data_IF_209046276449
#
_entry.id   IF_209046276449
#
_cell.length_a   1.000
_cell.length_b   1.000
_cell.length_c   1.000
_cell.angle_alpha   90.00
_cell.angle_beta   90.00
_cell.angle_gamma   90.00
#
_symmetry.space_group_name_H-M   'P 1'
#
loop_
_entity.id
_entity.type
_entity.pdbx_description
1 polymer ?
#
# COMPACT_ATOMS: atom_id res chain seq x y z
N UNK A 1 -8.64 6.59 17.71
CA UNK A 1 -7.85 7.94 18.21
C UNK A 1 -8.35 9.04 17.68
N UNK A 2 -8.40 10.03 16.78
CA UNK A 2 -8.85 10.97 16.01
C UNK A 2 -10.08 10.68 16.24
N UNK A 3 -11.39 9.78 15.92
CA UNK A 3 -12.59 9.58 15.85
C UNK A 3 -13.35 9.31 17.60
N UNK A 4 -11.95 8.85 18.21
CA UNK A 4 -12.50 8.87 19.82
C UNK A 4 -12.80 10.84 20.31
N UNK A 5 -11.79 11.16 19.86
CA UNK A 5 -11.33 13.01 20.36
C UNK A 5 -12.43 13.53 19.74
N UNK A 6 -13.42 12.94 18.43
CA UNK A 6 -14.37 14.16 17.87
C UNK A 6 -15.60 12.98 18.35
N UNK A 7 -15.57 12.49 19.36
CA UNK A 7 -17.26 11.91 19.68
C UNK A 7 -17.75 11.01 18.25
N UNK A 8 -16.85 9.97 17.43
CA UNK A 8 -17.09 10.05 16.50
C UNK A 8 -16.92 8.62 16.03
N UNK A 9 -17.72 7.32 15.42
CA UNK A 9 -17.52 5.90 15.27
C UNK A 9 -16.46 5.82 14.08
N UNK A 10 -15.79 4.71 14.17
CA UNK A 10 -14.96 3.75 15.67
C UNK A 10 -14.47 4.68 16.60
N UNK A 11 -14.77 4.22 17.43
CA UNK A 11 -13.80 4.57 18.71
C UNK A 11 -12.92 4.15 19.37
N UNK A 12 -12.93 2.27 18.86
CA UNK A 12 -11.83 1.00 18.89
C UNK A 12 -11.17 0.66 17.91
N UNK A 13 -10.20 0.20 17.73
CA UNK A 13 -9.89 -1.08 16.57
C UNK A 13 -10.70 -1.79 16.79
N UNK A 14 -11.17 -2.43 17.73
CA UNK A 14 -12.37 -3.88 17.44
C UNK A 14 -13.87 -2.89 16.79
N UNK A 15 -14.32 -1.36 16.83
CA UNK A 15 -14.94 -1.30 15.92
C UNK A 15 -14.89 -1.03 14.49
N UNK A 16 -13.13 -0.21 14.51
CA UNK A 16 -13.19 -0.55 13.11
C UNK A 16 -13.39 -1.69 12.41
N UNK A 17 -12.68 -3.20 13.07
CA UNK A 17 -12.62 -4.03 12.28
C UNK A 17 -14.40 -4.93 11.87
N UNK A 18 -15.09 -4.58 13.33
CA UNK A 18 -16.24 -4.75 13.36
C UNK A 18 -17.14 -4.08 11.63
N UNK A 19 -16.90 -2.82 11.60
CA UNK A 19 -17.67 -1.94 10.40
C UNK A 19 -17.06 -2.20 9.17
N UNK A 20 -15.38 -2.59 8.92
CA UNK A 20 -15.16 -3.16 7.52
C UNK A 20 -15.85 -4.43 7.30
N UNK A 21 -15.57 -5.21 8.50
CA UNK A 21 -16.51 -7.24 8.01
C UNK A 21 -17.69 -6.76 7.59
N UNK A 22 -18.67 -5.87 8.47
CA UNK A 22 -20.44 -5.72 8.21
C UNK A 22 -20.45 -5.39 6.59
N UNK A 23 -19.59 -4.22 6.33
CA UNK A 23 -19.78 -4.06 4.75
C UNK A 23 -19.31 -5.07 3.66
N UNK A 24 -18.34 -5.85 4.26
CA UNK A 24 -17.87 -6.49 3.52
C UNK A 24 -18.81 -8.04 3.15
N UNK A 25 -19.46 -8.16 4.68
CA UNK A 25 -20.38 -9.50 5.11
C UNK A 25 -21.77 -9.00 3.46
N UNK A 26 -22.34 -7.30 4.09
CA UNK A 26 -23.47 -7.17 3.13
C UNK A 26 -23.00 -7.00 1.55
N UNK A 27 -21.58 -6.80 1.06
CA UNK A 27 -21.25 -6.71 0.38
C UNK A 27 -21.36 -8.24 -0.81
N UNK A 28 -20.97 -9.66 0.36
CA UNK A 28 -20.62 -10.40 -0.09
C UNK A 28 -22.38 -11.44 -0.47
N UNK A 29 -23.00 -11.04 0.45
CA UNK A 29 -24.66 -11.46 0.36
C UNK A 29 -25.60 -10.82 -1.10
N UNK A 30 -25.16 -9.26 -1.02
CA UNK A 30 -25.55 -8.63 -2.23
C UNK A 30 -24.89 -9.32 -3.74
N UNK A 31 -23.66 -9.69 -3.75
CA UNK A 31 -22.95 -10.34 -4.76
C UNK A 31 -23.75 -11.79 -5.00
N UNK A 32 -23.83 -12.73 -4.03
CA UNK A 32 -25.12 -13.71 -3.76
C UNK A 32 -26.25 -13.46 -4.87
N UNK A 33 -26.54 -12.83 -4.26
CA UNK A 33 -28.17 -12.58 -4.80
C UNK A 33 -28.19 -12.20 -5.67
N UNK A 34 -27.39 -11.03 -6.60
CA UNK A 34 -27.19 -10.44 -8.00
C UNK A 34 -27.12 -12.32 -8.92
N UNK A 35 -25.66 -12.95 -8.29
CA UNK A 35 -25.47 -14.29 -8.99
C UNK A 35 -26.61 -15.11 -9.46
N UNK A 36 -26.97 -15.19 -8.12
CA UNK A 36 -28.63 -15.67 -8.19
C UNK A 36 -29.24 -15.61 -9.08
N UNK A 37 -30.30 -13.93 -9.07
CA UNK A 37 -30.87 -13.61 -10.00
C UNK A 37 -30.38 -13.80 -11.51
N UNK A 38 -29.49 -14.01 -11.51
CA UNK A 38 -28.45 -14.19 -12.98
C UNK A 38 -28.75 -15.91 -13.72
N UNK A 39 -28.70 -16.52 -12.63
CA UNK A 39 -29.17 -17.77 -13.05
C UNK A 39 -29.95 -18.40 -12.49
N UNK A 40 -31.28 -17.48 -12.24
CA UNK A 40 -32.57 -18.09 -11.86
C UNK A 40 -33.68 -17.39 -12.12
N UNK A 41 -34.57 -17.45 -13.34
CA UNK A 41 -35.08 -16.73 -13.85
C UNK A 41 -36.31 -16.70 -12.66
N UNK A 42 -36.64 -17.19 -11.71
CA UNK A 42 -37.39 -16.88 -10.91
C UNK A 42 -37.16 -16.11 -9.71
N UNK A 43 -36.10 -16.12 -9.84
CA UNK A 43 -35.52 -14.59 -8.54
C UNK A 43 -34.98 -13.20 -9.19
N UNK A 44 -35.73 -12.44 -8.20
CA UNK A 44 -35.47 -11.00 -8.59
C UNK A 44 -34.21 -10.34 -8.30
N UNK A 45 -34.19 -9.57 -9.06
CA UNK A 45 -32.52 -8.77 -8.75
C UNK A 45 -32.09 -8.12 -7.27
N UNK A 46 -31.26 -8.19 -6.48
CA UNK A 46 -31.37 -7.34 -5.65
C UNK A 46 -31.41 -5.94 -5.74
N UNK A 47 -32.25 -4.41 -5.47
CA UNK A 47 -31.93 -3.16 -5.52
C UNK A 47 -30.71 -2.99 -5.75
N UNK A 48 -30.70 -1.76 -6.58
CA UNK A 48 -29.05 -1.32 -6.88
C UNK A 48 -28.17 -0.70 -5.67
N UNK A 49 -27.41 -0.90 -4.69
CA UNK A 49 -26.98 -0.16 -4.34
C UNK A 49 -25.19 0.26 -3.82
N UNK A 50 -25.15 1.54 -4.56
CA UNK A 50 -23.86 2.52 -5.00
C UNK A 50 -22.66 1.58 -3.95
N UNK A 51 -22.47 1.71 -2.53
CA UNK A 51 -21.70 1.31 -1.65
C UNK A 51 -21.33 -0.13 -2.14
N UNK A 52 -22.36 -1.12 -1.94
CA UNK A 52 -22.10 -2.33 -2.27
C UNK A 52 -21.75 -2.92 -3.40
N UNK A 53 -21.91 -1.95 -4.55
CA UNK A 53 -21.65 -2.51 -5.97
C UNK A 53 -19.83 -1.69 -5.73
N UNK A 54 -19.62 -1.02 -5.12
CA UNK A 54 -18.12 -0.42 -4.96
C UNK A 54 -17.25 -1.76 -4.50
N UNK A 55 -17.84 -2.68 -3.74
CA UNK A 55 -16.81 -3.31 -2.95
C UNK A 55 -16.88 -4.94 -3.70
N UNK A 56 -17.50 -5.18 -4.82
CA UNK A 56 -18.01 -6.26 -5.62
C UNK A 56 -16.33 -6.72 -5.92
N UNK A 57 -15.44 -5.37 -7.09
CA UNK A 57 -14.26 -5.64 -7.93
C UNK A 57 -13.36 -5.97 -6.68
N UNK A 58 -13.80 -5.53 -5.35
CA UNK A 58 -12.51 -6.37 -3.97
C UNK A 58 -12.73 -7.68 -4.22
N UNK A 59 -14.41 -7.43 -3.94
CA UNK A 59 -14.69 -9.66 -3.10
C UNK A 59 -14.03 -10.38 -4.36
N UNK A 60 -14.01 -9.96 -5.92
CA UNK A 60 -13.76 -10.41 -7.49
C UNK A 60 -12.17 -10.37 -7.54
N UNK A 61 -11.24 -9.87 -6.33
CA UNK A 61 -10.27 -10.02 -6.59
C UNK A 61 -9.23 -9.21 -7.85
N UNK A 62 -10.09 -7.96 -8.52
CA UNK A 62 -9.87 -7.51 -9.23
C UNK A 62 -9.17 -6.47 -9.07
N UNK A 63 -9.67 -5.71 -7.82
CA UNK A 63 -8.83 -4.89 -7.34
C UNK A 63 -8.25 -5.29 -5.85
N UNK A 64 -7.08 -4.73 -5.03
CA UNK A 64 -6.40 -5.01 -3.87
C UNK A 64 -7.11 -4.00 -3.31
N UNK A 65 -7.16 -4.59 -1.88
CA UNK A 65 -7.21 -4.06 -0.76
C UNK A 65 -6.13 -3.29 0.20
N UNK A 66 -6.04 -1.62 -0.01
CA UNK A 66 -5.41 -1.04 1.06
C UNK A 66 -5.71 -0.78 2.45
N UNK A 67 -5.35 -1.54 3.51
CA UNK A 67 -5.09 -1.58 4.55
C UNK A 67 -4.02 -0.28 5.15
N UNK A 68 -4.71 0.39 5.68
CA UNK A 68 -4.07 1.82 6.49
C UNK A 68 -3.52 0.98 8.26
N UNK A 69 -2.60 0.36 8.17
CA UNK A 69 -2.26 -0.01 9.50
C UNK A 69 -0.71 0.25 9.66
N UNK A 70 -0.29 0.52 11.10
CA UNK A 70 0.40 1.21 11.70
C UNK A 70 1.64 -0.29 12.66
N UNK A 71 0.62 -0.52 13.40
CA UNK A 71 0.87 -1.74 14.61
C UNK A 71 1.11 -2.87 13.68
N UNK A 72 1.29 -3.93 14.78
CA UNK A 72 1.61 -5.27 14.23
C UNK A 72 -0.08 -6.01 14.57
N UNK A 73 -0.47 -5.62 15.96
CA UNK A 73 -1.63 -5.97 16.00
C UNK A 73 -2.57 -5.68 15.52
N UNK A 74 -2.90 -4.40 14.65
CA UNK A 74 -3.63 -4.01 13.33
C UNK A 74 -3.50 -4.62 12.24
N UNK A 75 -1.61 -4.92 11.98
CA UNK A 75 -1.68 -5.66 10.64
C UNK A 75 -2.27 -7.24 10.47
N UNK A 76 -2.10 -7.57 11.92
CA UNK A 76 -2.62 -9.48 11.71
C UNK A 76 -4.39 -8.99 11.89
N UNK A 77 -5.19 -8.03 12.48
CA UNK A 77 -6.14 -7.74 12.08
C UNK A 77 -7.06 -7.86 10.45
N UNK A 78 -6.23 -6.84 9.93
CA UNK A 78 -6.10 -6.87 8.23
C UNK A 78 -5.70 -8.06 8.01
N UNK A 79 -4.89 -8.30 8.27
CA UNK A 79 -4.86 -10.24 7.28
C UNK A 79 -5.64 -11.32 7.83
N UNK A 80 -6.32 -11.37 8.91
CA UNK A 80 -6.94 -11.89 9.16
C UNK A 80 -8.90 -12.06 8.66
N UNK A 81 -9.09 -10.62 8.49
CA UNK A 81 -9.67 -9.95 7.29
C UNK A 81 -9.77 -10.14 6.06
N UNK A 82 -8.43 -9.85 5.18
CA UNK A 82 -8.13 -10.80 4.14
C UNK A 82 -8.76 -11.93 3.63
N UNK A 83 -7.62 -12.51 4.70
CA UNK A 83 -8.70 -14.00 4.38
C UNK A 83 -9.94 -14.55 4.53
N UNK A 84 -10.77 -14.07 5.36
CA UNK A 84 -12.04 -14.35 5.67
C UNK A 84 -12.94 -14.15 4.31
N UNK A 85 -12.32 -12.78 4.07
CA UNK A 85 -13.54 -12.44 2.40
C UNK A 85 -12.49 -12.69 1.15
N UNK A 86 -11.37 -13.80 1.22
CA UNK A 86 -10.48 -13.91 0.27
C UNK A 86 -9.86 -12.49 -1.07
N UNK A 87 -9.79 -11.63 0.07
CA UNK A 87 -9.34 -10.29 -0.51
C UNK A 87 -7.98 -10.70 -0.65
N UNK A 88 -6.89 -9.82 -2.08
CA UNK A 88 -5.76 -9.48 -2.09
C UNK A 88 -5.14 -8.14 -1.43
N UNK A 89 -4.31 -8.08 -0.26
CA UNK A 89 -3.73 -7.29 1.15
C UNK A 89 -3.07 -6.51 0.28
N UNK A 90 -2.69 -5.51 0.49
CA UNK A 90 -1.69 -4.70 0.62
C UNK A 90 -1.75 -3.77 2.12
N UNK A 91 -0.71 -3.70 2.74
CA UNK A 91 -0.16 -2.57 4.00
C UNK A 91 0.45 -1.68 4.06
N UNK A 92 -0.38 -0.69 3.94
CA UNK A 92 0.07 0.73 3.94
C UNK A 92 0.18 1.36 5.07
N UNK A 93 1.78 2.57 5.15
CA UNK A 93 3.01 2.83 6.59
C UNK A 93 2.82 1.18 6.89
N UNK A 94 2.72 0.24 7.60
CA UNK A 94 3.73 -0.99 8.07
C UNK A 94 4.75 -0.64 8.79
N UNK A 95 4.33 0.70 10.19
CA UNK A 95 5.35 1.22 11.12
C UNK A 95 5.93 0.12 11.71
N UNK A 96 5.33 -0.83 12.14
CA UNK A 96 5.81 -1.84 13.10
C UNK A 96 5.94 -3.49 11.85
N UNK A 97 5.67 -3.20 10.32
CA UNK A 97 5.53 -4.60 9.79
C UNK A 97 6.75 -5.47 9.90
N UNK A 98 8.29 -4.82 10.17
CA UNK A 98 9.32 -5.53 10.42
C UNK A 98 9.74 -6.23 11.35
N UNK A 99 8.34 -6.13 12.43
CA UNK A 99 8.19 -7.23 13.73
C UNK A 99 7.61 -8.53 13.35
N UNK A 100 7.38 -8.64 11.79
CA UNK A 100 6.72 -9.62 11.76
C UNK A 100 6.99 -9.64 10.41
N UNK A 101 7.67 -10.14 9.93
CA UNK A 101 8.58 -9.56 8.65
C UNK A 101 8.69 -11.48 7.81
N UNK A 102 8.25 -12.21 8.75
CA UNK A 102 8.62 -13.63 8.13
C UNK A 102 7.26 -13.87 8.02
N UNK A 103 6.03 -13.38 8.78
CA UNK A 103 4.19 -13.49 8.23
C UNK A 103 4.05 -12.78 7.28
N UNK A 104 4.54 -12.04 6.97
CA UNK A 104 4.56 -11.02 5.79
C UNK A 104 4.85 -11.37 4.44
N UNK A 105 6.54 -12.39 4.46
CA UNK A 105 6.67 -12.99 3.58
C UNK A 105 5.64 -14.19 3.11
N UNK A 106 5.66 -15.14 4.32
CA UNK A 106 4.71 -16.58 4.27
C UNK A 106 3.53 -16.51 3.66
N UNK A 107 2.67 -15.29 3.96
CA UNK A 107 1.64 -14.96 3.26
C UNK A 107 1.75 -13.57 2.02
N UNK A 108 2.65 -13.85 1.05
CA UNK A 108 2.50 -12.69 0.05
C UNK A 108 2.08 -11.52 -0.02
N UNK A 109 2.21 -10.95 1.44
CA UNK A 109 1.87 -9.73 1.55
C UNK A 109 2.36 -8.24 1.35
N UNK A 110 2.06 -7.70 0.23
CA UNK A 110 3.18 -6.77 0.15
C UNK A 110 3.17 -5.02 1.19
N UNK A 111 3.87 -4.40 1.09
CA UNK A 111 3.94 -3.53 2.10
C UNK A 111 4.39 -2.35 1.71
N UNK A 112 3.93 -1.12 2.09
CA UNK A 112 4.16 0.43 1.42
C UNK A 112 4.33 1.31 2.51
N UNK A 113 6.04 1.31 2.88
CA UNK A 113 6.43 1.75 4.28
C UNK A 113 6.43 3.63 4.03
N UNK A 114 6.09 4.23 5.20
CA UNK A 114 6.49 5.17 5.46
C UNK A 114 4.91 6.15 5.73
N UNK A 115 5.08 7.40 6.05
CA UNK A 115 6.56 8.20 5.69
C UNK A 115 7.36 7.96 6.84
N UNK A 116 8.20 7.78 6.83
CA UNK A 116 9.64 7.54 7.99
C UNK A 116 10.37 8.71 8.37
N UNK A 117 10.12 9.73 7.30
CA UNK A 117 10.75 11.00 7.06
C UNK A 117 9.60 12.06 7.72
N UNK A 118 8.70 11.48 9.12
CA UNK A 118 8.22 12.45 9.65
C UNK A 118 8.55 12.65 11.35
N UNK A 119 7.42 13.55 12.15
CA UNK A 119 7.52 13.15 13.26
C UNK A 119 6.41 12.01 13.94
N UNK A 120 6.89 11.50 15.33
CA UNK A 120 6.05 10.55 15.70
C UNK A 120 4.26 10.96 16.54
N UNK A 121 3.64 11.43 15.64
CA UNK A 121 2.81 12.73 15.96
C UNK A 121 1.45 11.86 17.28
N UNK A 122 1.72 10.36 16.62
CA UNK A 122 0.78 9.54 17.52
C UNK A 122 1.07 8.38 17.81
N UNK A 123 0.29 7.65 19.24
CA UNK A 123 1.49 6.43 19.55
C UNK A 123 1.27 5.43 18.85
N UNK A 124 0.92 4.80 17.89
CA UNK A 124 1.51 4.10 16.96
C UNK A 124 2.36 3.97 16.19
N UNK A 125 2.98 5.14 16.40
CA UNK A 125 3.95 5.93 15.52
C UNK A 125 5.37 5.17 16.39
N UNK A 126 4.88 4.79 17.65
CA UNK A 126 6.59 4.73 18.42
C UNK A 126 7.64 4.08 18.24
N UNK A 127 7.72 3.09 17.16
CA UNK A 127 8.45 2.05 16.84
C UNK A 127 8.97 2.18 15.41
N UNK A 128 8.52 3.57 15.26
CA UNK A 128 8.92 3.96 13.15
C UNK A 128 10.37 4.21 13.60
N UNK A 129 10.91 3.81 12.23
CA UNK A 129 12.61 3.74 12.11
C UNK A 129 12.71 3.50 10.83
N UNK A 130 13.85 4.26 9.97
CA UNK A 130 14.17 3.85 8.66
C UNK A 130 14.65 2.75 8.40
N UNK A 131 14.84 1.86 9.43
CA UNK A 131 15.50 0.50 9.21
C UNK A 131 14.37 -0.83 8.49
N UNK A 132 12.58 0.00 8.81
CA UNK A 132 11.55 -1.12 8.24
C UNK A 132 11.70 -1.48 7.00
N UNK A 133 11.67 -0.21 5.88
CA UNK A 133 11.61 -1.00 4.69
C UNK A 133 13.30 -2.39 4.09
N UNK A 134 14.45 -1.89 4.69
CA UNK A 134 15.14 -2.61 4.73
C UNK A 134 15.27 -4.13 5.48
N UNK A 135 14.65 -4.08 6.17
CA UNK A 135 14.40 -5.43 6.89
C UNK A 135 13.12 -6.52 6.50
N UNK A 136 12.30 -5.56 5.87
CA UNK A 136 11.21 -6.28 5.21
C UNK A 136 11.85 -6.84 3.67
N UNK A 137 12.42 -6.03 2.69
CA UNK A 137 13.11 -6.11 2.02
C UNK A 137 14.00 -7.50 1.44
N UNK A 138 15.29 -6.99 2.83
CA UNK A 138 16.23 -8.70 3.56
C UNK A 138 14.90 -9.80 3.50
N UNK A 139 13.95 -9.91 4.34
CA UNK A 139 13.19 -10.83 4.71
C UNK A 139 12.59 -11.29 3.44
N UNK A 140 12.63 -10.70 2.18
CA UNK A 140 11.87 -10.92 1.03
C UNK A 140 10.29 -10.42 1.02
N UNK A 141 9.83 -9.95 1.40
CA UNK A 141 8.52 -8.89 1.39
C UNK A 141 8.99 -7.83 0.34
N UNK A 142 7.62 -7.91 -0.84
CA UNK A 142 7.75 -6.53 -1.43
C UNK A 142 7.28 -5.63 -1.03
N UNK A 143 8.34 -4.71 -1.03
CA UNK A 143 8.13 -2.92 -0.23
C UNK A 143 8.84 -2.48 -1.27
N UNK A 144 7.54 -1.40 -0.86
CA UNK A 144 7.32 -0.08 -1.36
C UNK A 144 8.03 1.21 -0.30
N UNK A 145 8.22 2.30 -0.60
CA UNK A 145 8.80 3.61 0.28
C UNK A 145 7.43 4.59 -0.51
N UNK A 146 6.62 5.57 0.46
CA UNK A 146 5.66 6.39 0.43
C UNK A 146 5.97 7.43 1.65
N UNK A 147 6.03 8.51 0.77
CA UNK A 147 5.81 10.19 1.66
C UNK A 147 4.77 10.11 2.28
N UNK A 148 3.55 9.43 1.85
CA UNK A 148 2.15 9.91 2.23
C UNK A 148 2.00 11.44 2.31
N UNK A 149 2.26 11.81 1.23
CA UNK A 149 2.05 13.78 0.97
C UNK A 149 0.93 13.81 1.35
N UNK A 150 0.53 14.88 2.35
CA UNK A 150 1.71 15.79 2.44
C UNK A 150 2.17 16.07 3.84
N UNK A 151 2.09 14.85 4.57
CA UNK A 151 2.68 14.54 5.60
C UNK A 151 4.29 14.24 5.44
N UNK A 152 4.67 13.87 4.32
CA UNK A 152 6.08 14.05 3.84
C UNK A 152 6.12 14.89 2.34
N UNK A 153 6.69 15.87 2.09
CA UNK A 153 6.17 16.06 0.75
C UNK A 153 6.62 15.35 -0.33
N UNK A 154 5.92 15.33 -1.17
CA UNK A 154 6.24 14.18 -2.85
C UNK A 154 7.98 14.78 -2.69
N UNK A 155 8.46 15.47 -3.37
CA UNK A 155 9.84 15.74 -3.30
C UNK A 155 10.50 15.20 -2.76
N UNK A 156 10.10 14.56 -1.15
CA UNK A 156 11.42 14.20 -0.56
C UNK A 156 11.13 12.30 -0.96
N UNK A 157 10.50 11.97 -1.79
CA UNK A 157 11.06 10.49 -1.83
C UNK A 157 11.81 9.82 -2.42
N UNK A 158 12.89 10.46 -2.96
CA UNK A 158 14.05 9.90 -3.12
C UNK A 158 15.07 10.30 -2.04
N UNK A 159 14.56 11.03 -0.74
CA UNK A 159 15.60 11.30 0.25
C UNK A 159 15.11 10.19 1.62
N UNK A 160 13.89 9.77 1.59
CA UNK A 160 12.97 8.72 1.93
C UNK A 160 13.99 7.40 1.91
N UNK A 161 13.89 7.25 0.36
CA UNK A 161 14.96 6.02 -0.22
C UNK A 161 16.28 6.01 0.16
N UNK A 162 16.79 6.97 0.09
CA UNK A 162 18.51 7.38 0.72
C UNK A 162 18.71 6.84 2.46
N UNK A 163 17.44 7.58 2.77
CA UNK A 163 17.64 7.21 4.44
C UNK A 163 17.43 6.04 4.90
N UNK A 164 16.83 5.49 4.40
CA UNK A 164 16.41 3.60 3.97
C UNK A 164 17.36 3.11 3.65
N UNK A 165 18.39 3.17 2.85
CA UNK A 165 19.39 2.97 2.39
C UNK A 165 20.81 2.79 3.39
N UNK A 166 20.98 4.00 4.22
CA UNK A 166 21.43 4.82 5.27
C UNK A 166 21.35 3.76 6.42
N UNK A 167 20.12 3.34 6.63
CA UNK A 167 20.42 2.57 7.49
C UNK A 167 19.76 0.82 7.38
N UNK A 168 20.75 0.34 6.34
CA UNK A 168 20.56 -1.23 5.83
C UNK A 168 19.78 -1.33 4.91
N UNK A 169 19.16 -0.86 4.56
CA UNK A 169 18.47 -1.31 2.81
C UNK A 169 19.76 -1.26 1.85
N UNK A 170 19.59 -3.23 1.31
CA UNK A 170 20.54 -2.60 -0.12
C UNK A 170 20.17 -1.85 -0.78
N UNK A 171 21.15 -1.08 -1.76
CA UNK A 171 20.74 0.18 -2.47
C UNK A 171 20.05 -0.45 -3.91
N UNK A 172 20.45 -1.26 -4.24
CA UNK A 172 19.14 -1.74 -5.10
C UNK A 172 17.60 -1.82 -5.17
N UNK A 173 17.77 -2.27 -3.85
CA UNK A 173 16.63 -2.07 -3.35
C UNK A 173 15.98 -1.14 -3.07
N UNK A 174 16.44 -0.10 -2.39
CA UNK A 174 16.01 1.19 -2.12
C UNK A 174 15.46 2.00 -3.53
N UNK A 175 16.39 1.51 -4.51
CA UNK A 175 15.71 1.79 -5.68
C UNK A 175 14.47 1.10 -6.65
N UNK A 176 14.38 0.19 -5.94
CA UNK A 176 13.50 -0.79 -6.37
C UNK A 176 12.00 -0.10 -5.89
N UNK A 177 11.93 0.03 -4.27
CA UNK A 177 11.14 0.12 -3.66
C UNK A 177 10.56 1.65 -4.08
N UNK A 178 11.11 2.16 -4.63
CA UNK A 178 10.12 3.66 -5.29
C UNK A 178 10.20 3.57 -6.68
N UNK A 179 10.51 2.64 -7.74
CA UNK A 179 10.45 2.36 -8.73
C UNK A 179 9.65 1.28 -9.19
N UNK A 180 10.16 -0.13 -9.58
CA UNK A 180 9.78 -1.20 -10.22
C UNK A 180 8.27 -1.58 -9.12
N UNK A 181 8.56 -1.58 -7.63
CA UNK A 181 8.05 -2.25 -6.75
C UNK A 181 6.49 -1.93 -6.16
N UNK A 182 6.39 -0.44 -6.40
CA UNK A 182 5.52 -0.07 -6.07
C UNK A 182 4.81 -0.21 -7.74
N UNK A 183 4.69 -0.11 -8.88
CA UNK A 183 4.58 -0.38 -9.97
C UNK A 183 4.04 -1.89 -9.99
N UNK A 184 4.69 -3.09 -9.29
CA UNK A 184 4.37 -4.53 -9.07
C UNK A 184 2.75 -4.04 -8.15
N UNK A 185 2.95 -3.94 -7.32
CA UNK A 185 1.92 -3.95 -6.29
C UNK A 185 0.60 -3.38 -6.54
N UNK A 186 0.42 -1.94 -7.57
CA UNK A 186 -0.08 -1.60 -8.37
C UNK A 186 -0.24 -2.39 -9.62
N UNK A 187 0.23 -3.74 -10.00
CA UNK A 187 -0.09 -4.20 -11.46
C UNK A 187 0.21 -3.18 -12.15
N UNK A 188 0.95 -2.36 -12.23
CA UNK A 188 1.59 -2.03 -13.85
C UNK A 188 2.89 -1.92 -14.01
N UNK A 189 3.75 -2.94 -13.27
CA UNK A 189 4.55 -3.10 -13.86
C UNK A 189 5.24 -3.70 -15.17
N UNK A 190 4.59 -3.91 -16.12
CA UNK A 190 4.47 -4.28 -17.50
C UNK A 190 4.52 -3.30 -18.16
N UNK A 191 4.20 -1.99 -17.69
CA UNK A 191 4.06 -0.14 -18.61
C UNK A 191 4.83 0.39 -17.82
N UNK A 192 5.41 0.87 -16.77
CA UNK A 192 6.40 1.47 -15.78
C UNK A 192 7.08 0.74 -14.83
N UNK A 193 7.67 1.59 -14.37
CA UNK A 193 8.85 1.52 -13.16
C UNK A 193 9.80 0.77 -13.42
N UNK A 194 10.61 0.62 -14.27
CA UNK A 194 11.73 -0.03 -14.83
C UNK A 194 12.42 0.63 -16.46
N UNK A 195 13.60 0.72 -17.27
CA UNK A 195 14.41 1.24 -18.45
C UNK A 195 14.03 -0.33 -19.03
N UNK A 196 12.85 -0.47 -19.88
CA UNK A 196 12.83 -1.87 -20.81
C UNK A 196 12.24 -1.42 -21.90
N UNK A 197 12.87 -2.01 -22.84
CA UNK A 197 12.08 -1.75 -24.31
C UNK A 197 10.64 -2.29 -24.25
N UNK A 198 9.16 -1.23 -25.15
CA UNK A 198 8.11 -1.95 -24.71
C UNK A 198 7.26 -1.21 -23.16
N UNK A 199 8.05 -0.32 -22.36
CA UNK A 199 7.81 0.35 -21.64
C UNK A 199 7.38 1.78 -21.32
N UNK A 200 6.85 2.83 -20.66
CA UNK A 200 6.17 4.00 -21.15
C UNK A 200 7.82 4.29 -20.45
N UNK A 201 8.09 5.46 -21.63
CA UNK A 201 9.48 6.10 -21.37
C UNK A 201 9.11 7.31 -20.12
N UNK A 202 8.70 6.72 -19.14
CA UNK A 202 9.15 8.09 -17.55
C UNK A 202 10.39 7.56 -16.77
N UNK A 203 11.50 9.06 -17.57
CA UNK A 203 12.59 8.59 -17.03
C UNK A 203 12.97 10.00 -16.57
N UNK A 204 13.41 10.16 -15.22
CA UNK A 204 14.41 11.45 -14.54
C UNK A 204 16.29 10.82 -14.87
N UNK A 205 16.85 11.70 -15.66
CA UNK A 205 18.37 12.03 -15.65
C UNK A 205 18.55 12.91 -14.12
N UNK A 206 19.56 12.13 -13.88
CA UNK A 206 20.26 12.86 -12.35
C UNK A 206 21.85 13.22 -12.91
N UNK A 207 22.03 14.42 -12.96
CA UNK A 207 23.86 14.90 -12.32
C UNK A 207 24.70 14.08 -12.06
N UNK A 208 24.43 13.12 -11.09
CA UNK A 208 25.20 12.09 -10.02
C UNK A 208 24.18 11.43 -9.83
N UNK A 209 25.16 10.60 -8.52
CA UNK A 209 24.34 9.20 -8.07
C UNK A 209 22.60 10.39 -7.39
N UNK A 210 21.88 9.72 -7.53
CA UNK A 210 20.42 9.95 -6.34
C UNK A 210 20.45 10.26 -4.94
N UNK A 211 21.17 9.88 -4.52
CA UNK A 211 21.33 9.65 -3.24
C UNK A 211 22.34 10.25 -2.38
N UNK A 212 23.35 11.03 -3.37
CA UNK A 212 24.30 11.97 -2.62
C UNK A 212 24.00 13.12 -2.75
N UNK A 213 24.37 14.02 -1.65
CA UNK A 213 24.00 15.38 -1.40
C UNK A 213 23.45 16.52 -2.61
N UNK A 214 24.95 16.21 -3.41
CA UNK A 214 25.48 17.31 -4.53
C UNK A 214 24.59 17.00 -5.82
N UNK A 215 23.73 16.03 -5.82
CA UNK A 215 22.75 15.40 -7.10
C UNK A 215 22.05 16.07 -6.86
N UNK A 216 21.39 16.57 -8.60
CA UNK A 216 20.18 17.61 -8.94
C UNK A 216 19.54 16.97 -10.09
N UNK A 217 18.28 16.54 -10.42
CA UNK A 217 17.44 16.30 -11.49
C UNK A 217 17.65 17.13 -12.94
N UNK A 218 18.65 16.39 -13.87
CA UNK A 218 19.43 17.24 -14.57
C UNK A 218 18.32 17.34 -16.03
N UNK A 219 16.61 16.39 -16.02
CA UNK A 219 15.96 15.80 -16.96
C UNK A 219 15.03 14.99 -16.80
N UNK A 220 13.84 15.31 -17.09
CA UNK A 220 12.56 14.51 -16.75
C UNK A 220 12.29 14.20 -18.17
N UNK A 221 11.63 13.12 -18.24
CA UNK A 221 10.92 12.78 -19.63
C UNK A 221 9.51 11.67 -19.04
N UNK A 222 8.13 12.31 -19.47
CA UNK A 222 7.26 11.65 -19.70
C UNK A 222 6.41 11.18 -21.01
N UNK A 223 6.39 9.98 -20.67
CA UNK A 223 5.84 9.49 -22.30
C UNK A 223 7.14 9.68 -23.52
N UNK A 224 8.23 9.89 -22.76
CA UNK A 224 9.76 9.98 -23.77
C UNK A 224 9.56 11.29 -24.34
N UNK A 225 8.85 12.79 -23.65
CA UNK A 225 9.22 13.95 -23.99
C UNK A 225 9.46 15.11 -22.84
N UNK A 226 11.11 14.91 -22.94
CA UNK A 226 10.86 16.36 -22.48
C UNK A 226 10.26 16.99 -21.96
N UNK A 227 10.29 16.80 -20.28
CA UNK A 227 9.76 17.84 -19.05
C UNK A 227 9.76 19.07 -18.61
N UNK A 228 11.62 18.67 -18.42
CA UNK A 228 12.53 19.77 -17.98
C UNK A 228 13.74 19.32 -18.09
#
# INVERSE_FOLDING_TARGET
MVYHEKNQTPVTRMATASIIRENLFKAEEYKKAKEKALSDPDCDAPDFEMKLESLLPLLRGEVQAHFHAHRSDDIFTALRIAREFGLKPVIIHGTEAHLIADILKEEGVPVVVGPSLSFRAKPELRNMTFETPGILAKGGVLTAITTDHPETPLPYLMLCASLANRSGMEETDAFRAVTINPAKIMGLDKRIGSIKAGKDADVVVYSGHPFERNTSVAAVFIDGKRVK
#
